data_IF_507399444897
#
_entry.id   IF_507399444897
#
_cell.length_a   1.000
_cell.length_b   1.000
_cell.length_c   1.000
_cell.angle_alpha   90.00
_cell.angle_beta   90.00
_cell.angle_gamma   90.00
#
_symmetry.space_group_name_H-M   'P 1'
#
loop_
_entity.id
_entity.type
_entity.pdbx_description
1 polymer ?
#
# COMPACT_ATOMS: atom_id res chain seq x y z
N UNK A 1 -7.98 -7.36 -19.47
CA UNK A 1 -9.15 -7.12 -20.37
C UNK A 1 -9.34 -5.85 -21.08
N UNK A 2 -9.27 -5.32 -21.80
CA UNK A 2 -10.18 -4.04 -22.90
C UNK A 2 -9.25 -3.07 -22.53
N UNK A 3 -7.99 -2.48 -23.38
CA UNK A 3 -7.56 -1.18 -23.81
C UNK A 3 -8.35 -0.61 -24.74
N UNK A 4 -8.99 -0.68 -24.47
CA UNK A 4 -10.32 0.36 -25.69
C UNK A 4 -11.16 1.17 -24.84
N UNK A 5 -10.51 2.98 -24.88
CA UNK A 5 -10.95 3.90 -24.83
C UNK A 5 -10.81 4.14 -23.20
N UNK A 6 -9.39 4.80 -22.56
CA UNK A 6 -8.82 5.81 -22.15
C UNK A 6 -9.81 5.51 -20.64
N UNK A 7 -10.30 4.12 -20.39
CA UNK A 7 -10.77 3.82 -19.05
C UNK A 7 -10.25 2.82 -18.62
N UNK A 8 -10.28 3.26 -16.98
CA UNK A 8 -9.29 2.23 -15.80
C UNK A 8 -10.14 2.23 -15.20
N UNK A 9 -10.68 0.87 -14.84
CA UNK A 9 -11.53 0.72 -13.67
C UNK A 9 -10.51 -0.21 -12.56
N UNK A 10 -11.14 0.65 -11.35
CA UNK A 10 -10.71 0.57 -10.05
C UNK A 10 -11.48 -0.58 -9.45
N UNK A 11 -10.89 -1.93 -9.50
CA UNK A 11 -11.81 -2.77 -8.40
C UNK A 11 -12.10 -2.79 -6.91
N UNK A 12 -13.08 -2.92 -6.20
CA UNK A 12 -13.72 -2.75 -5.10
C UNK A 12 -12.71 -3.17 -3.98
N UNK A 13 -12.66 -2.21 -2.70
CA UNK A 13 -11.18 -1.99 -2.00
C UNK A 13 -9.54 -1.75 -2.89
N UNK A 14 -9.88 -1.21 -3.64
CA UNK A 14 -8.37 -0.85 -4.13
C UNK A 14 -8.55 0.83 -4.38
N UNK A 15 -7.68 1.26 -4.45
CA UNK A 15 -7.53 3.03 -5.08
C UNK A 15 -6.37 2.84 -5.66
N UNK A 16 -6.45 3.47 -7.05
CA UNK A 16 -5.18 3.74 -7.02
C UNK A 16 -4.82 5.37 -7.63
N UNK A 17 -4.19 5.50 -7.59
CA UNK A 17 -3.21 6.72 -7.65
C UNK A 17 -3.29 7.44 -8.69
N UNK A 18 -3.77 8.88 -9.16
CA UNK A 18 -3.23 9.42 -10.40
C UNK A 18 -2.28 10.65 -10.76
N UNK A 19 -1.29 10.38 -11.10
CA UNK A 19 -0.36 11.27 -11.91
C UNK A 19 -0.69 12.04 -12.72
N UNK A 20 -0.21 13.42 -12.90
CA UNK A 20 0.09 13.62 -14.24
C UNK A 20 1.66 14.63 -14.32
N UNK A 21 2.07 14.03 -15.24
CA UNK A 21 3.62 14.25 -15.76
C UNK A 21 4.68 14.04 -14.12
N UNK A 22 4.35 12.97 -13.47
CA UNK A 22 4.78 12.55 -12.03
C UNK A 22 4.59 13.10 -11.55
N UNK A 23 3.58 14.38 -11.61
CA UNK A 23 2.95 15.25 -10.20
C UNK A 23 1.97 14.32 -9.65
N UNK A 24 1.05 14.16 -8.57
CA UNK A 24 0.43 13.60 -7.94
C UNK A 24 -1.23 14.92 -8.09
N UNK A 25 -1.75 14.02 -8.91
CA UNK A 25 -2.88 14.99 -9.08
C UNK A 25 -4.38 14.20 -8.27
N UNK A 26 -5.01 13.23 -8.50
CA UNK A 26 -5.93 12.58 -7.25
C UNK A 26 -5.66 11.40 -6.99
N UNK A 27 -6.25 10.72 -6.04
CA UNK A 27 -6.76 9.60 -5.50
C UNK A 27 -7.87 9.13 -6.12
N UNK A 28 -7.78 7.78 -6.84
CA UNK A 28 -8.97 7.12 -7.35
C UNK A 28 -9.77 6.07 -6.39
N UNK A 29 -10.97 6.25 -6.18
CA UNK A 29 -11.58 5.62 -5.37
C UNK A 29 -12.10 4.95 -6.55
N UNK A 30 -12.71 3.35 -5.98
CA UNK A 30 -13.29 1.97 -7.08
C UNK A 30 -14.50 2.86 -7.82
N UNK A 31 -13.94 2.00 -9.04
CA UNK A 31 -15.38 2.40 -10.31
C UNK A 31 -14.85 2.51 -11.61
N UNK A 32 -15.09 2.56 -12.30
CA UNK A 32 -14.76 3.37 -14.00
C UNK A 32 -14.30 4.82 -14.03
N UNK A 33 -12.97 4.82 -14.03
CA UNK A 33 -12.30 6.23 -14.51
C UNK A 33 -11.69 6.73 -15.88
N UNK A 34 -12.26 7.50 -16.39
CA UNK A 34 -11.53 7.66 -17.50
C UNK A 34 -10.26 8.63 -17.39
N UNK A 35 -9.38 7.82 -17.94
CA UNK A 35 -8.03 8.69 -17.88
C UNK A 35 -7.07 8.70 -19.32
N UNK A 36 -7.32 9.75 -20.07
CA UNK A 36 -6.85 9.66 -21.32
C UNK A 36 -5.21 10.02 -20.71
N UNK A 37 -4.57 8.82 -21.21
CA UNK A 37 -3.05 8.73 -21.74
C UNK A 37 -2.03 9.32 -22.26
N UNK A 38 -3.09 10.09 -23.57
CA UNK A 38 -2.89 10.99 -24.34
C UNK A 38 -2.36 12.08 -23.99
N UNK A 39 -2.83 12.82 -22.76
CA UNK A 39 -2.60 13.60 -21.97
C UNK A 39 -1.57 13.86 -20.42
N UNK A 40 -0.56 12.81 -20.99
CA UNK A 40 0.22 12.20 -19.50
C UNK A 40 0.03 12.14 -18.15
N UNK A 41 -2.06 11.75 -18.17
CA UNK A 41 -2.14 11.10 -16.87
C UNK A 41 -2.13 9.48 -16.92
N UNK A 42 -1.32 9.13 -16.27
CA UNK A 42 -0.64 7.79 -15.51
C UNK A 42 -1.59 7.29 -14.51
N UNK A 43 -1.91 6.23 -14.16
CA UNK A 43 -1.47 5.67 -12.67
C UNK A 43 -0.29 5.15 -12.17
N UNK A 44 -0.03 5.57 -11.32
CA UNK A 44 1.52 5.27 -10.35
C UNK A 44 1.19 4.05 -9.70
N UNK A 45 0.03 3.87 -9.11
CA UNK A 45 -0.02 2.26 -8.48
C UNK A 45 -1.24 2.31 -7.96
N UNK A 46 -1.27 0.78 -7.45
CA UNK A 46 -2.75 0.90 -7.06
C UNK A 46 -2.23 0.18 -5.58
N UNK A 47 -3.19 1.14 -4.54
CA UNK A 47 -3.15 0.40 -2.92
C UNK A 47 -4.69 -0.61 -3.20
N UNK A 48 -4.26 -1.34 -1.80
CA UNK A 48 -5.53 -2.39 -1.36
C UNK A 48 -5.79 -1.52 -0.14
N UNK A 49 -6.81 -1.09 0.00
CA UNK A 49 -7.45 -1.02 1.07
C UNK A 49 -7.70 -2.14 2.54
N UNK A 50 -7.76 -3.19 1.83
CA UNK A 50 -8.22 -4.44 2.69
C UNK A 50 -7.08 -4.79 3.86
N UNK A 51 -7.52 -4.81 5.02
CA UNK A 51 -6.32 -5.54 5.99
C UNK A 51 -5.41 -6.60 5.50
N UNK A 52 -4.34 -6.28 5.62
CA UNK A 52 -2.73 -7.09 5.52
C UNK A 52 -2.48 -7.71 6.80
N UNK A 53 -2.13 -9.08 6.88
CA UNK A 53 -1.38 -9.80 7.89
C UNK A 53 0.16 -9.37 7.46
N UNK A 54 0.90 -9.44 8.18
CA UNK A 54 2.52 -9.66 8.31
C UNK A 54 2.40 -10.61 9.45
N UNK A 55 3.05 -11.33 8.99
CA UNK A 55 3.73 -12.55 9.94
C UNK A 55 4.84 -12.23 10.57
N UNK A 56 5.57 -11.68 11.33
CA UNK A 56 6.87 -11.82 11.94
C UNK A 56 7.24 -12.57 12.73
N UNK A 57 8.70 -13.93 12.37
CA UNK A 57 9.45 -14.27 13.04
C UNK A 57 10.95 -13.49 13.99
N UNK A 58 10.44 -13.03 14.96
CA UNK A 58 11.16 -12.57 16.72
C UNK A 58 12.14 -13.61 17.02
N UNK A 59 13.32 -13.42 16.97
CA UNK A 59 14.09 -13.89 17.84
C UNK A 59 14.35 -13.35 19.34
N UNK A 60 14.28 -13.26 20.69
CA UNK A 60 14.40 -12.38 21.77
C UNK A 60 15.01 -13.29 22.55
N UNK A 61 15.80 -12.36 23.43
CA UNK A 61 16.37 -12.95 24.64
C UNK A 61 15.80 -12.31 25.86
N UNK A 62 15.40 -13.72 26.69
CA UNK A 62 14.53 -13.14 27.82
C UNK A 62 15.64 -13.10 28.49
N UNK A 63 15.29 -12.54 29.99
CA UNK A 63 15.64 -12.77 31.16
C UNK A 63 17.09 -13.72 31.58
N UNK A 64 16.34 -15.12 31.47
CA UNK A 64 17.21 -15.61 32.10
C UNK A 64 17.51 -16.25 30.94
N UNK A 65 18.33 -15.04 30.24
CA UNK A 65 19.61 -15.78 29.32
C UNK A 65 19.08 -16.88 28.10
N UNK A 66 17.60 -16.82 28.25
CA UNK A 66 17.26 -18.34 27.11
C UNK A 66 16.77 -17.06 25.35
N UNK A 67 17.43 -17.60 24.63
CA UNK A 67 17.02 -17.26 23.76
C UNK A 67 15.19 -18.13 23.10
N UNK A 68 14.51 -17.37 22.81
CA UNK A 68 13.16 -17.74 22.09
C UNK A 68 12.86 -16.84 20.71
N UNK A 69 12.25 -17.95 20.16
CA UNK A 69 11.60 -17.74 18.68
C UNK A 69 10.15 -17.40 18.65
N UNK A 70 9.40 -15.98 18.90
CA UNK A 70 8.24 -16.08 18.50
C UNK A 70 7.44 -15.37 17.53
N UNK A 71 6.11 -15.86 17.06
CA UNK A 71 5.96 -15.47 16.12
C UNK A 71 4.34 -14.10 16.03
N UNK A 72 4.89 -13.13 15.89
CA UNK A 72 3.84 -12.13 15.86
C UNK A 72 3.25 -11.38 14.81
N UNK A 73 2.26 -11.81 15.13
CA UNK A 73 1.31 -11.40 13.76
C UNK A 73 1.03 -10.39 13.68
N UNK A 74 1.46 -8.90 12.47
CA UNK A 74 0.55 -7.80 13.00
C UNK A 74 -0.54 -7.57 11.91
N UNK A 75 -1.38 -7.20 11.88
CA UNK A 75 -2.60 -6.03 11.03
C UNK A 75 -2.45 -4.98 10.47
N UNK A 76 -2.12 -4.59 9.33
CA UNK A 76 -2.75 -3.27 8.94
C UNK A 76 -3.18 -2.74 7.66
N UNK A 77 -3.99 -2.04 7.91
CA UNK A 77 -4.84 -1.24 6.62
C UNK A 77 -4.55 0.04 6.30
N UNK A 78 -4.68 0.80 5.06
CA UNK A 78 -4.59 1.90 4.66
C UNK A 78 -5.30 2.91 4.96
N UNK A 79 -5.35 4.05 5.26
CA UNK A 79 -6.71 4.51 5.27
C UNK A 79 -7.29 5.46 4.28
N UNK A 80 -8.39 5.24 3.19
CA UNK A 80 -8.14 6.44 1.85
C UNK A 80 -7.46 7.61 2.29
N UNK A 81 -8.27 8.32 2.77
CA UNK A 81 -8.15 9.47 3.53
C UNK A 81 -6.30 9.90 3.16
N UNK A 82 -5.64 9.05 3.63
CA UNK A 82 -4.13 8.83 3.84
C UNK A 82 -3.68 8.05 2.96
N UNK A 83 -4.15 8.01 2.08
CA UNK A 83 -3.82 6.87 0.14
C UNK A 83 -2.24 7.36 -0.24
N UNK A 84 -2.40 8.86 0.01
CA UNK A 84 -1.61 9.72 -0.81
C UNK A 84 0.05 9.24 -0.10
N UNK A 85 -0.23 10.02 1.34
CA UNK A 85 0.85 9.73 1.99
C UNK A 85 1.34 8.22 2.21
N UNK A 86 0.92 7.68 2.15
CA UNK A 86 1.17 5.71 2.60
C UNK A 86 1.46 5.38 1.08
N UNK A 87 1.44 6.06 0.09
CA UNK A 87 2.05 6.13 -1.16
C UNK A 87 3.89 6.34 -1.87
N UNK A 88 3.70 7.56 -1.17
CA UNK A 88 4.90 8.64 -1.54
C UNK A 88 6.20 9.04 -0.47
N UNK A 89 5.28 8.31 0.87
CA UNK A 89 6.15 8.78 2.58
C UNK A 89 6.95 7.57 2.64
N UNK A 90 5.78 6.09 2.49
CA UNK A 90 6.48 4.53 2.97
C UNK A 90 7.30 4.27 1.63
N UNK A 91 8.67 4.03 1.63
CA UNK A 91 9.03 2.86 0.36
C UNK A 91 8.83 1.51 1.02
N UNK A 92 9.14 1.02 2.01
CA UNK A 92 8.51 -0.02 2.51
C UNK A 92 7.61 -0.33 3.76
N UNK A 93 6.71 -0.30 3.79
CA UNK A 93 5.59 -0.42 4.56
C UNK A 93 6.03 -1.22 5.66
N UNK A 94 6.20 -2.80 5.02
CA UNK A 94 6.73 -3.52 5.83
C UNK A 94 7.73 -3.98 6.46
N UNK A 95 8.98 -3.44 5.85
CA UNK A 95 10.68 -2.93 7.08
C UNK A 95 10.04 -2.30 7.92
N UNK A 96 9.39 -1.04 7.78
CA UNK A 96 9.33 -0.01 8.95
C UNK A 96 8.50 -0.96 9.63
N UNK A 97 7.29 -1.67 9.58
CA UNK A 97 6.57 -2.10 11.03
C UNK A 97 7.31 -2.93 11.55
N UNK A 98 8.07 -3.95 10.56
CA UNK A 98 9.11 -4.67 11.19
C UNK A 98 10.12 -4.20 12.22
N UNK A 99 11.11 -3.16 11.70
CA UNK A 99 12.04 -2.80 12.65
C UNK A 99 11.28 -1.81 13.98
N UNK A 100 9.89 -1.27 13.82
CA UNK A 100 9.55 -0.69 14.59
C UNK A 100 8.93 -1.95 15.87
N UNK A 101 8.86 -3.31 15.29
CA UNK A 101 8.25 -4.28 16.08
C UNK A 101 9.60 -4.96 16.87
N UNK A 102 10.75 -4.77 15.90
CA UNK A 102 12.03 -5.53 16.84
C UNK A 102 12.63 -4.54 17.79
N UNK A 103 12.32 -3.50 17.57
CA UNK A 103 12.82 -2.65 18.66
C UNK A 103 12.22 -2.78 20.31
#
# INVERSE_FOLDING_TARGET
MGQAFCCIQVHQSKVAIKENFGRFDDVLSPGCHFLPWCFGRRVAGVLSLRVQKLDLRCETKTKDNVFVTIIASVQYRVFEKNARDAFYKLNNPREQIQAYVFD
#
